data_IF_322467003779
#
_entry.id   IF_322467003779
#
_cell.length_a   1.000
_cell.length_b   1.000
_cell.length_c   1.000
_cell.angle_alpha   90.00
_cell.angle_beta   90.00
_cell.angle_gamma   90.00
#
_symmetry.space_group_name_H-M   'P 1'
#
loop_
_entity.id
_entity.type
_entity.pdbx_description
1 polymer ?
#
# COMPACT_ATOMS: atom_id res chain seq x y z
N UNK A 1 -24.13 35.40 88.88
CA UNK A 1 -25.00 36.20 87.88
C UNK A 1 -23.95 35.83 86.55
N UNK A 2 -24.63 34.98 85.55
CA UNK A 2 -24.02 34.75 84.76
C UNK A 2 -24.99 33.18 83.87
N UNK A 3 -25.56 34.05 82.72
CA UNK A 3 -26.59 33.52 82.09
C UNK A 3 -26.92 33.74 80.65
N UNK A 4 -26.54 32.38 80.06
CA UNK A 4 -26.82 32.51 78.05
C UNK A 4 -25.60 32.26 77.45
N UNK A 5 -25.47 31.24 76.37
CA UNK A 5 -26.07 30.64 75.67
C UNK A 5 -25.58 29.81 74.40
N UNK A 6 -25.76 28.34 74.49
CA UNK A 6 -25.38 27.72 73.50
C UNK A 6 -25.29 28.89 71.87
N UNK A 7 -24.33 28.36 70.96
CA UNK A 7 -25.00 27.55 69.53
C UNK A 7 -23.87 27.28 69.08
N UNK A 8 -23.91 26.49 68.47
CA UNK A 8 -22.95 25.37 67.29
C UNK A 8 -23.60 25.65 65.79
N UNK A 9 -22.11 26.25 65.07
CA UNK A 9 -22.47 26.26 63.86
C UNK A 9 -21.07 25.85 63.63
N UNK A 10 -20.35 24.83 62.53
CA UNK A 10 -19.18 24.64 61.70
C UNK A 10 -19.51 24.90 60.74
N UNK A 11 -19.13 25.58 59.90
CA UNK A 11 -19.55 26.17 58.47
C UNK A 11 -18.54 25.22 57.41
N UNK A 12 -19.01 23.95 57.03
CA UNK A 12 -18.28 23.33 56.13
C UNK A 12 -18.57 23.32 55.05
N UNK A 13 -17.95 24.06 53.80
CA UNK A 13 -18.48 24.40 52.59
C UNK A 13 -18.44 23.11 51.50
N UNK A 14 -18.92 22.59 51.03
CA UNK A 14 -19.04 21.73 50.37
C UNK A 14 -19.11 22.05 48.94
N UNK A 15 -18.04 22.24 48.50
CA UNK A 15 -18.29 22.60 46.90
C UNK A 15 -18.01 21.00 46.00
N UNK A 16 -19.70 20.94 45.76
CA UNK A 16 -19.84 19.91 44.59
C UNK A 16 -20.20 20.79 43.40
N UNK A 17 -18.02 20.52 42.84
CA UNK A 17 -18.33 21.14 41.64
C UNK A 17 -18.74 19.84 40.29
N UNK A 18 -20.21 20.42 40.18
CA UNK A 18 -21.08 19.30 39.28
C UNK A 18 -20.25 19.61 37.49
N UNK A 19 -19.12 18.70 37.52
CA UNK A 19 -18.60 18.13 36.25
C UNK A 19 -19.70 17.80 35.35
N UNK A 20 -20.55 18.47 34.68
CA UNK A 20 -21.15 17.71 33.51
C UNK A 20 -20.49 18.00 32.33
N UNK A 21 -19.72 16.66 32.36
CA UNK A 21 -19.16 16.18 31.28
C UNK A 21 -20.14 15.63 30.34
N UNK A 22 -20.15 16.80 29.25
CA UNK A 22 -21.26 16.78 28.40
C UNK A 22 -19.83 15.77 27.45
N UNK A 23 -19.99 14.24 27.45
CA UNK A 23 -20.05 12.95 26.58
C UNK A 23 -20.40 13.41 25.11
N UNK A 24 -19.71 14.10 24.76
CA UNK A 24 -20.05 13.66 23.14
C UNK A 24 -19.76 12.46 22.75
N UNK A 25 -20.79 11.19 23.03
CA UNK A 25 -20.40 10.15 22.43
C UNK A 25 -20.18 10.25 20.89
N UNK A 26 -18.65 10.38 20.64
CA UNK A 26 -18.42 10.09 19.22
C UNK A 26 -18.41 8.22 19.01
N UNK A 27 -18.22 8.18 17.63
CA UNK A 27 -18.04 6.55 17.36
C UNK A 27 -17.16 5.64 17.83
N UNK A 28 -17.62 4.95 18.45
CA UNK A 28 -16.59 3.77 18.99
C UNK A 28 -15.87 2.94 17.92
N UNK A 29 -14.54 3.51 17.84
CA UNK A 29 -13.75 2.69 16.83
C UNK A 29 -12.83 2.16 17.10
N UNK A 30 -12.76 0.63 17.50
CA UNK A 30 -11.33 0.30 17.73
C UNK A 30 -10.19 0.70 17.50
N UNK A 31 -9.90 1.14 17.63
CA UNK A 31 -8.49 1.92 17.28
C UNK A 31 -7.23 0.52 17.40
N UNK A 32 -7.51 0.43 19.01
CA UNK A 32 -6.17 -0.71 18.73
C UNK A 32 -6.03 -1.80 18.02
N UNK A 33 -7.32 -2.69 17.82
CA UNK A 33 -7.71 -3.57 16.73
C UNK A 33 -6.94 -2.88 15.22
N UNK A 34 -7.88 -1.96 14.70
CA UNK A 34 -7.37 -0.93 13.45
C UNK A 34 -6.13 -1.20 13.55
N UNK A 35 -5.18 -0.27 14.37
CA UNK A 35 -3.39 -0.57 14.28
C UNK A 35 -2.77 -1.59 14.34
N UNK A 36 -3.02 -2.51 15.08
CA UNK A 36 -2.80 -4.10 14.75
C UNK A 36 -3.26 -4.98 13.31
N UNK A 37 -4.05 -4.39 13.06
CA UNK A 37 -4.21 -5.52 11.65
C UNK A 37 -3.36 -4.63 10.68
N UNK A 38 -3.59 -2.83 10.95
CA UNK A 38 -2.87 -2.18 9.63
C UNK A 38 -1.17 -2.91 10.04
N UNK A 39 -0.95 -3.00 11.16
CA UNK A 39 0.60 -3.25 11.19
C UNK A 39 1.33 -4.87 10.54
N UNK A 40 0.30 -5.84 11.15
CA UNK A 40 0.36 -7.04 10.27
C UNK A 40 0.42 -6.87 8.98
N UNK A 41 -0.31 -6.35 8.44
CA UNK A 41 -0.63 -6.32 6.65
C UNK A 41 0.49 -5.15 6.33
N UNK A 42 0.94 -4.06 7.06
CA UNK A 42 2.19 -3.53 6.64
C UNK A 42 3.63 -4.79 7.05
N UNK A 43 3.11 -5.19 7.61
CA UNK A 43 4.69 -6.59 7.82
C UNK A 43 4.89 -7.33 6.73
N UNK A 44 3.36 -7.93 6.14
CA UNK A 44 3.44 -8.94 5.38
C UNK A 44 3.76 -8.34 4.14
N UNK A 45 3.22 -7.07 3.41
CA UNK A 45 3.60 -6.72 2.68
C UNK A 45 5.14 -6.41 2.42
N UNK A 46 5.24 -6.04 3.22
CA UNK A 46 7.33 -5.39 3.15
C UNK A 46 7.66 -6.80 2.70
N UNK A 47 7.38 -8.13 3.51
CA UNK A 47 8.13 -9.10 3.92
C UNK A 47 7.76 -9.61 2.65
N UNK A 48 6.11 -9.63 1.62
CA UNK A 48 6.56 -9.95 0.51
C UNK A 48 7.16 -9.32 -0.64
N UNK A 49 7.21 -7.91 -0.53
CA UNK A 49 8.10 -7.39 -1.47
C UNK A 49 9.51 -7.41 -1.41
N UNK A 50 9.99 -7.99 0.26
CA UNK A 50 11.93 -7.99 0.10
C UNK A 50 11.82 -9.21 -0.31
N UNK A 51 11.18 -10.20 -0.38
CA UNK A 51 11.38 -11.53 -0.68
C UNK A 51 11.26 -11.61 -2.21
N UNK A 52 10.42 -10.79 -3.04
CA UNK A 52 9.97 -11.49 -4.66
C UNK A 52 11.58 -10.32 -4.77
N UNK A 53 11.94 -9.01 -4.19
CA UNK A 53 13.19 -8.42 -4.25
C UNK A 53 14.60 -9.35 -4.63
N UNK A 54 14.17 -9.89 -3.55
CA UNK A 54 15.56 -11.11 -2.97
C UNK A 54 15.50 -12.16 -4.35
N UNK A 55 14.72 -12.66 -4.46
CA UNK A 55 14.63 -14.09 -5.67
C UNK A 55 14.89 -13.37 -7.01
N UNK A 56 14.48 -12.02 -7.62
CA UNK A 56 14.39 -11.10 -8.74
C UNK A 56 16.16 -11.25 -8.99
N UNK A 57 16.68 -10.43 -7.72
CA UNK A 57 18.19 -10.24 -7.93
C UNK A 57 18.88 -11.39 -7.51
N UNK A 58 18.72 -12.65 -6.91
CA UNK A 58 19.09 -13.59 -7.74
C UNK A 58 19.05 -14.23 -8.78
N UNK A 59 17.81 -14.12 -9.33
CA UNK A 59 17.92 -14.47 -10.64
C UNK A 59 18.39 -13.81 -11.89
N UNK A 60 18.69 -12.17 -11.33
CA UNK A 60 19.55 -11.36 -12.30
C UNK A 60 21.19 -11.57 -12.07
N UNK A 61 22.13 -12.47 -11.23
CA UNK A 61 22.96 -13.16 -10.89
C UNK A 61 23.01 -14.54 -12.35
N UNK A 62 21.87 -15.41 -12.02
CA UNK A 62 21.80 -16.30 -12.77
C UNK A 62 21.74 -15.89 -14.06
N UNK A 63 21.25 -14.85 -14.49
CA UNK A 63 21.49 -14.61 -16.33
C UNK A 63 22.48 -14.04 -15.84
N UNK A 64 23.08 -13.07 -15.68
CA UNK A 64 24.93 -12.82 -15.65
C UNK A 64 26.22 -13.82 -15.70
N UNK A 65 25.31 -14.80 -15.59
CA UNK A 65 26.32 -15.96 -15.68
C UNK A 65 26.24 -16.72 -16.87
N UNK A 66 24.96 -17.52 -17.63
CA UNK A 66 24.19 -17.96 -17.97
C UNK A 66 24.72 -17.17 -19.94
N UNK A 67 24.97 -15.68 -19.73
CA UNK A 67 25.33 -15.55 -20.87
C UNK A 67 24.29 -15.60 -21.78
N UNK A 68 23.00 -14.63 -21.44
CA UNK A 68 22.00 -14.50 -21.97
C UNK A 68 21.01 -15.05 -23.44
N UNK A 69 21.14 -16.33 -23.43
CA UNK A 69 21.27 -17.37 -23.85
C UNK A 69 19.28 -17.68 -23.24
N UNK A 70 18.47 -17.56 -24.67
CA UNK A 70 17.08 -17.48 -24.25
C UNK A 70 16.27 -18.75 -23.77
N UNK A 71 16.84 -19.99 -23.72
CA UNK A 71 16.52 -20.67 -23.33
C UNK A 71 16.56 -20.93 -21.80
N UNK A 72 17.77 -20.24 -21.38
CA UNK A 72 18.00 -20.55 -19.99
C UNK A 72 17.62 -19.25 -19.31
N UNK A 73 17.34 -18.37 -19.59
CA UNK A 73 17.05 -16.99 -19.47
C UNK A 73 15.08 -17.52 -18.70
N UNK A 74 14.61 -18.39 -19.89
CA UNK A 74 13.31 -18.51 -20.03
C UNK A 74 13.01 -19.37 -18.95
N UNK A 75 14.05 -20.18 -18.56
CA UNK A 75 13.56 -21.10 -17.42
C UNK A 75 13.80 -20.19 -15.79
N UNK A 76 14.74 -19.72 -15.70
CA UNK A 76 15.15 -18.64 -14.92
C UNK A 76 14.11 -17.68 -14.13
N UNK A 77 13.60 -17.00 -15.68
CA UNK A 77 12.20 -16.36 -15.78
C UNK A 77 10.87 -16.82 -15.31
N UNK A 78 10.79 -18.05 -15.61
CA UNK A 78 9.68 -19.26 -15.04
C UNK A 78 10.01 -19.57 -13.98
N UNK A 79 10.76 -19.70 -13.26
CA UNK A 79 10.85 -20.21 -11.40
C UNK A 79 10.76 -19.18 -10.88
N UNK A 80 10.80 -17.79 -11.13
CA UNK A 80 10.40 -16.55 -10.42
C UNK A 80 8.93 -16.44 -10.29
N UNK A 81 8.26 -16.43 -11.33
CA UNK A 81 7.13 -15.68 -12.13
C UNK A 81 6.05 -17.06 -11.28
N UNK A 82 6.18 -18.15 -11.27
CA UNK A 82 5.73 -18.95 -10.91
C UNK A 82 5.67 -19.46 -9.68
N UNK A 83 6.72 -18.86 -9.09
CA UNK A 83 6.60 -19.08 -7.32
C UNK A 83 5.83 -17.71 -6.82
N UNK A 84 5.16 -16.57 -7.90
CA UNK A 84 4.54 -15.32 -7.10
C UNK A 84 3.43 -15.35 -7.57
N UNK A 85 2.28 -15.84 -7.55
CA UNK A 85 0.70 -15.69 -8.62
C UNK A 85 0.35 -14.40 -8.81
N UNK A 86 0.55 -13.62 -8.40
CA UNK A 86 0.65 -11.98 -8.19
C UNK A 86 0.94 -11.48 -9.78
N UNK A 87 2.26 -12.13 -10.12
CA UNK A 87 2.78 -11.56 -11.16
C UNK A 87 2.45 -12.06 -12.50
N UNK A 88 1.99 -10.32 -13.11
CA UNK A 88 1.99 -10.75 -14.66
C UNK A 88 2.63 -11.17 -15.57
N UNK A 89 3.91 -10.71 -15.65
CA UNK A 89 4.79 -11.76 -16.05
C UNK A 89 6.29 -11.27 -15.11
N UNK A 90 7.65 -12.15 -15.75
CA UNK A 90 8.38 -11.69 -15.80
C UNK A 90 9.29 -11.38 -17.30
N UNK A 91 10.19 -10.92 -17.36
CA UNK A 91 10.92 -10.41 -18.52
C UNK A 91 12.48 -9.72 -18.44
N UNK A 92 12.96 -10.65 -19.14
CA UNK A 92 15.16 -10.13 -19.68
C UNK A 92 15.07 -9.45 -20.49
N UNK A 93 15.60 -8.43 -20.84
CA UNK A 93 15.96 -7.50 -21.79
C UNK A 93 17.47 -6.95 -21.57
N UNK A 94 18.06 -7.02 -22.92
CA UNK A 94 19.34 -6.43 -22.95
C UNK A 94 19.78 -5.31 -22.81
N UNK A 95 20.95 -4.69 -22.74
CA UNK A 95 21.45 -3.31 -22.51
C UNK A 95 21.02 -2.56 -22.91
N UNK A 96 20.32 -2.45 -24.30
CA UNK A 96 19.58 -1.63 -24.70
C UNK A 96 18.12 -1.55 -24.64
N UNK A 97 17.70 -2.26 -23.82
CA UNK A 97 16.29 -2.39 -23.10
C UNK A 97 14.93 -3.58 -24.18
N UNK A 98 15.88 -4.14 -25.27
CA UNK A 98 14.85 -4.76 -25.81
C UNK A 98 14.88 -6.11 -24.85
N UNK A 99 13.49 -6.68 -25.01
CA UNK A 99 13.57 -7.76 -24.43
C UNK A 99 13.64 -9.05 -25.18
N UNK A 100 14.45 -9.85 -24.36
CA UNK A 100 14.93 -11.33 -25.60
C UNK A 100 14.30 -12.31 -24.74
N UNK A 101 13.49 -12.35 -23.77
CA UNK A 101 13.11 -13.68 -22.97
C UNK A 101 11.59 -12.69 -22.22
N UNK A 102 10.71 -13.66 -22.10
CA UNK A 102 9.99 -13.33 -21.31
C UNK A 102 8.98 -14.68 -20.68
N UNK A 103 8.21 -14.38 -19.56
CA UNK A 103 7.80 -15.96 -19.10
C UNK A 103 6.47 -15.29 -18.26
N UNK A 104 5.45 -15.78 -18.23
CA UNK A 104 5.19 -17.56 -18.73
C UNK A 104 4.90 -17.32 -20.17
N UNK A 105 4.89 -18.68 -20.65
CA UNK A 105 5.17 -18.41 -22.15
C UNK A 105 4.30 -17.37 -23.08
N UNK A 106 2.89 -17.23 -22.78
CA UNK A 106 1.73 -16.55 -23.30
C UNK A 106 2.36 -14.74 -23.02
N UNK A 107 3.65 -14.63 -22.74
CA UNK A 107 3.95 -12.92 -22.78
C UNK A 107 5.17 -13.39 -23.83
N UNK A 108 5.70 -14.16 -24.35
CA UNK A 108 6.52 -14.09 -25.64
C UNK A 108 6.45 -13.54 -26.56
N UNK A 109 4.86 -12.88 -26.73
CA UNK A 109 4.48 -11.86 -28.15
C UNK A 109 5.40 -10.46 -27.55
N UNK A 110 5.94 -10.27 -26.62
CA UNK A 110 6.31 -9.29 -25.83
C UNK A 110 7.85 -9.42 -26.61
N UNK A 111 8.45 -10.66 -26.59
CA UNK A 111 10.56 -10.52 -26.82
C UNK A 111 10.13 -9.71 -28.39
N UNK A 112 11.42 -8.94 -28.53
CA UNK A 112 11.70 -7.79 -29.11
C UNK A 112 11.19 -6.77 -29.27
N UNK A 113 10.28 -6.63 -28.46
CA UNK A 113 10.27 -5.47 -27.99
C UNK A 113 10.95 -4.28 -26.65
N UNK A 114 10.69 -2.66 -26.85
CA UNK A 114 11.63 -2.28 -26.11
C UNK A 114 10.73 -1.77 -25.20
N UNK A 115 11.18 -1.67 -23.56
CA UNK A 115 11.09 -1.69 -22.49
C UNK A 115 10.94 -0.24 -21.87
N UNK A 116 11.68 0.69 -23.11
CA UNK A 116 11.98 2.16 -22.70
C UNK A 116 12.32 2.37 -20.96
N UNK A 117 13.44 1.40 -20.49
CA UNK A 117 13.86 1.39 -19.13
C UNK A 117 14.99 2.50 -19.03
N UNK A 118 15.99 2.37 -20.49
CA UNK A 118 16.90 2.94 -19.84
C UNK A 118 17.81 1.99 -19.45
N UNK A 119 19.25 3.07 -18.67
CA UNK A 119 19.85 1.92 -18.16
C UNK A 119 19.68 2.00 -16.71
N UNK A 120 19.23 0.70 -16.28
CA UNK A 120 18.91 0.71 -14.95
C UNK A 120 20.38 0.13 -13.98
N UNK A 121 20.59 0.92 -13.06
CA UNK A 121 22.00 0.81 -12.53
C UNK A 121 22.14 0.09 -11.21
N UNK A 122 20.68 0.04 -10.55
CA UNK A 122 20.55 -0.01 -9.62
C UNK A 122 19.01 -0.56 -9.29
N UNK A 123 18.57 -1.71 -8.18
CA UNK A 123 17.55 -2.05 -8.01
C UNK A 123 16.26 -1.00 -8.12
N UNK A 124 15.20 -1.12 -8.54
CA UNK A 124 14.17 0.06 -8.96
C UNK A 124 12.92 -0.44 -8.91
N UNK A 125 12.07 0.12 -7.81
CA UNK A 125 10.45 -0.43 -8.04
C UNK A 125 9.93 0.81 -8.56
N UNK A 126 9.10 0.64 -9.22
CA UNK A 126 8.39 1.55 -9.87
C UNK A 126 7.34 2.07 -9.18
N UNK A 127 6.68 3.47 -9.69
CA UNK A 127 5.14 3.83 -9.36
C UNK A 127 4.20 2.88 -10.48
N UNK A 128 2.61 2.52 -10.49
CA UNK A 128 1.96 2.89 -11.19
C UNK A 128 2.58 3.32 -12.18
N UNK A 129 2.88 2.32 -13.38
CA UNK A 129 3.01 3.38 -14.52
C UNK A 129 2.48 2.47 -16.03
N UNK A 130 1.46 2.90 -17.34
CA UNK A 130 1.10 2.27 -17.98
C UNK A 130 2.33 1.23 -18.81
N UNK A 131 2.23 0.12 -19.11
CA UNK A 131 2.44 -1.06 -19.66
C UNK A 131 2.60 -1.16 -21.03
N UNK A 132 3.84 -1.96 -21.86
CA UNK A 132 3.51 -2.41 -23.43
C UNK A 132 1.99 -3.16 -23.21
N UNK A 133 1.91 -3.99 -22.43
CA UNK A 133 0.84 -5.01 -22.12
C UNK A 133 -0.56 -4.20 -22.31
N UNK A 134 -0.69 -2.89 -22.01
CA UNK A 134 -2.05 -1.89 -21.77
C UNK A 134 -2.83 -2.24 -20.50
N UNK A 135 -1.69 -2.65 -19.63
CA UNK A 135 -2.32 -1.77 -18.57
C UNK A 135 -1.54 -1.32 -17.54
N UNK A 136 -2.22 -0.93 -16.32
CA UNK A 136 -1.66 0.26 -15.61
C UNK A 136 -0.84 -1.11 -14.28
N UNK A 137 0.11 -0.90 -14.16
CA UNK A 137 0.79 -1.97 -12.72
C UNK A 137 2.33 -1.26 -12.26
N UNK A 138 2.57 -2.12 -11.80
CA UNK A 138 4.23 -1.61 -10.76
C UNK A 138 5.00 -2.69 -11.57
N UNK A 139 6.34 -2.24 -11.95
CA UNK A 139 7.53 -2.95 -12.18
C UNK A 139 8.47 -2.97 -10.92
N UNK A 140 9.00 -4.06 -10.45
CA UNK A 140 10.10 -4.10 -9.69
C UNK A 140 11.62 -4.78 -10.82
N UNK A 141 12.92 -3.99 -11.10
CA UNK A 141 13.51 -4.45 -11.62
C UNK A 141 14.60 -4.37 -10.85
N UNK A 142 15.63 -5.43 -11.54
CA UNK A 142 17.37 -6.08 -11.14
C UNK A 142 18.15 -5.40 -12.30
N UNK A 143 19.38 -4.94 -12.09
CA UNK A 143 20.19 -5.18 -13.23
C UNK A 143 20.89 -6.32 -13.38
N UNK A 144 21.51 -6.94 -14.78
CA UNK A 144 21.77 -7.64 -15.39
C UNK A 144 23.49 -7.10 -15.35
N UNK A 145 24.43 -8.07 -14.23
CA UNK A 145 25.76 -7.80 -14.50
C UNK A 145 26.16 -8.96 -14.89
N UNK A 146 27.47 -8.48 -15.90
CA UNK A 146 28.29 -9.55 -16.43
C UNK A 146 29.06 -10.11 -15.47
N UNK A 147 30.11 -11.24 -15.55
CA UNK A 147 31.23 -11.99 -14.51
C UNK A 147 31.64 -10.77 -14.43
N UNK A 148 32.15 -9.76 -15.39
CA UNK A 148 33.02 -9.09 -15.32
C UNK A 148 32.43 -7.75 -14.51
N UNK A 149 31.51 -7.52 -13.89
CA UNK A 149 30.40 -6.59 -13.38
C UNK A 149 30.15 -5.26 -14.30
N UNK A 150 29.95 -5.81 -15.95
CA UNK A 150 29.85 -4.74 -16.70
C UNK A 150 27.87 -4.59 -16.89
N UNK A 151 27.25 -4.05 -16.99
CA UNK A 151 25.89 -3.85 -17.16
C UNK A 151 25.32 -4.90 -18.63
N UNK A 152 24.66 -5.56 -18.08
CA UNK A 152 24.22 -6.81 -19.57
C UNK A 152 23.02 -6.33 -20.02
N UNK A 153 21.83 -5.54 -18.79
CA UNK A 153 20.82 -5.61 -19.40
C UNK A 153 20.11 -5.72 -18.14
N UNK A 154 18.62 -5.95 -18.28
CA UNK A 154 17.30 -5.33 -16.94
C UNK A 154 17.06 -6.72 -16.65
N UNK A 155 16.63 -7.25 -15.42
CA UNK A 155 15.55 -8.70 -15.32
C UNK A 155 14.33 -7.51 -14.67
N UNK A 156 12.97 -7.78 -15.24
CA UNK A 156 11.87 -7.12 -14.83
C UNK A 156 10.87 -8.21 -14.11
N UNK A 157 10.37 -8.21 -13.26
CA UNK A 157 8.86 -8.65 -12.34
C UNK A 157 8.02 -7.17 -12.61
N UNK A 158 6.51 -7.63 -13.06
CA UNK A 158 5.59 -6.90 -13.28
C UNK A 158 4.21 -7.42 -12.62
N UNK A 159 3.52 -6.84 -11.72
CA UNK A 159 2.31 -7.07 -11.11
C UNK A 159 1.26 -6.21 -11.09
N UNK A 160 0.11 -6.17 -11.38
CA UNK A 160 -0.74 -5.48 -10.86
C UNK A 160 -0.94 -5.03 -9.09
N UNK A 161 -1.18 -4.12 -8.88
CA UNK A 161 -1.28 -3.99 -7.61
C UNK A 161 -2.82 -4.79 -6.59
N UNK A 162 -3.58 -4.82 -7.09
CA UNK A 162 -4.64 -5.00 -6.93
C UNK A 162 -4.92 -6.79 -7.13
N UNK A 163 -4.05 -7.71 -7.63
CA UNK A 163 -3.94 -9.03 -7.66
C UNK A 163 -2.59 -9.28 -6.46
N UNK A 164 -1.63 -8.40 -6.29
CA UNK A 164 -1.24 -8.33 -5.40
C UNK A 164 -1.44 -8.27 -3.88
N UNK A 165 -2.44 -7.29 -3.53
CA UNK A 165 -2.95 -6.82 -2.32
C UNK A 165 -4.39 -7.63 -1.92
N UNK A 166 -4.94 -8.05 -2.93
CA UNK A 166 -5.99 -9.40 -2.95
C UNK A 166 -5.69 -10.33 -2.17
N UNK A 167 -4.17 -10.94 -2.57
CA UNK A 167 -3.41 -12.15 -2.06
C UNK A 167 -3.43 -12.35 -0.74
N UNK A 168 -2.93 -10.48 0.09
CA UNK A 168 -2.70 -10.45 1.32
C UNK A 168 -4.00 -9.98 2.45
N UNK A 169 -4.94 -9.24 1.34
CA UNK A 169 -6.03 -8.48 2.41
C UNK A 169 -7.37 -9.67 2.94
N UNK A 170 -7.16 -10.31 1.74
CA UNK A 170 -8.68 -11.40 1.83
C UNK A 170 -8.69 -11.94 2.85
N UNK A 171 -7.66 -12.93 3.28
CA UNK A 171 -7.61 -13.76 4.70
C UNK A 171 -7.79 -12.86 5.92
N UNK A 172 -6.71 -11.63 6.00
CA UNK A 172 -7.19 -10.75 6.91
C UNK A 172 -8.44 -9.87 7.56
N UNK A 173 -8.92 -9.70 6.54
CA UNK A 173 -10.29 -8.47 6.52
C UNK A 173 -11.58 -9.05 6.16
N UNK A 174 -11.48 -10.28 5.50
CA UNK A 174 -12.71 -11.04 5.41
C UNK A 174 -13.65 -11.12 6.46
N UNK A 175 -14.55 -10.15 6.35
CA UNK A 175 -15.75 -10.51 7.89
C UNK A 175 -15.43 -9.42 8.90
N UNK A 176 -14.39 -9.10 9.26
CA UNK A 176 -13.89 -7.94 10.12
C UNK A 176 -14.58 -6.62 10.27
N UNK A 177 -15.12 -6.16 8.98
CA UNK A 177 -15.49 -5.07 9.14
C UNK A 177 -14.25 -3.64 8.74
N UNK A 178 -13.15 -3.71 8.63
CA UNK A 178 -12.05 -3.62 7.99
C UNK A 178 -11.98 -3.17 6.83
N UNK A 179 -11.70 -1.88 6.16
CA UNK A 179 -11.25 -1.94 4.79
C UNK A 179 -9.99 -1.52 4.83
N UNK A 180 -8.91 -1.97 4.01
CA UNK A 180 -7.78 -1.51 3.25
C UNK A 180 -7.36 -0.95 1.71
N UNK A 181 -7.43 0.33 2.07
CA UNK A 181 -6.84 1.50 0.69
C UNK A 181 -5.73 1.33 0.58
N UNK A 182 -5.03 1.43 -0.63
CA UNK A 182 -3.48 1.55 -0.56
C UNK A 182 -3.26 2.87 -1.94
N UNK A 183 -2.19 3.55 -0.98
CA UNK A 183 -2.18 4.80 -1.79
C UNK A 183 -0.82 4.95 -2.52
N UNK A 184 -0.50 5.46 -3.16
CA UNK A 184 0.56 6.64 -3.82
C UNK A 184 1.30 7.54 -3.25
N UNK A 185 2.36 8.35 -3.31
CA UNK A 185 2.37 9.31 -2.85
C UNK A 185 1.92 10.66 -3.21
N UNK A 186 1.53 10.11 -4.64
CA UNK A 186 1.06 11.54 -5.59
C UNK A 186 -0.66 11.29 -4.91
N UNK A 187 -1.03 10.52 -4.26
CA UNK A 187 -2.76 10.43 -3.72
C UNK A 187 -3.35 9.61 -4.93
N UNK A 188 -2.58 8.79 -6.31
CA UNK A 188 -3.32 8.28 -6.76
C UNK A 188 -3.94 6.23 -5.83
N UNK A 189 -4.80 6.47 -5.49
CA UNK A 189 -5.28 5.11 -4.75
C UNK A 189 -5.18 3.59 -5.65
N UNK A 190 -4.33 3.29 -5.55
CA UNK A 190 -4.21 1.71 -5.96
C UNK A 190 -4.43 0.54 -6.23
N UNK A 191 -4.88 0.63 -4.44
CA UNK A 191 -5.71 -0.57 -4.36
C UNK A 191 -7.17 -0.17 -3.15
N UNK A 192 -8.30 -0.30 -3.56
CA UNK A 192 -9.35 -0.82 -2.31
C UNK A 192 -10.07 -1.87 -2.43
N UNK A 193 -10.33 -2.37 -1.16
CA UNK A 193 -10.46 -3.77 -0.72
C UNK A 193 -12.13 -3.96 -1.53
N UNK A 194 -12.85 -2.89 -1.41
CA UNK A 194 -14.23 -2.80 -2.48
C UNK A 194 -13.95 -2.85 -3.85
N UNK A 195 -12.99 -2.39 -4.44
CA UNK A 195 -13.14 -1.89 -5.79
C UNK A 195 -13.18 -0.82 -6.26
N UNK A 196 -14.07 -0.12 -5.61
CA UNK A 196 -14.65 1.10 -6.23
C UNK A 196 -13.94 2.42 -5.94
N UNK A 197 -12.61 2.70 -5.24
CA UNK A 197 -12.08 3.91 -5.48
C UNK A 197 -10.74 3.39 -6.33
N UNK A 198 -10.44 1.98 -7.17
CA UNK A 198 -9.22 2.06 -7.63
C UNK A 198 -8.99 2.96 -8.71
N UNK A 199 -7.62 3.37 -8.71
CA UNK A 199 -7.67 4.11 -9.82
C UNK A 199 -7.72 5.70 -9.58
N UNK A 200 -8.57 5.94 -8.91
CA UNK A 200 -8.51 7.22 -8.45
C UNK A 200 -7.89 8.18 -8.04
N UNK A 201 -7.26 9.71 -7.69
CA UNK A 201 -6.63 10.13 -7.22
C UNK A 201 -7.33 11.37 -6.14
N UNK A 202 -7.18 11.09 -5.05
CA UNK A 202 -8.14 11.75 -3.83
C UNK A 202 -7.54 13.35 -4.05
N UNK A 203 -5.82 13.39 -4.73
CA UNK A 203 -6.34 15.04 -4.29
C UNK A 203 -6.20 15.69 -5.98
N UNK A 204 -6.69 14.91 -6.92
CA UNK A 204 -6.69 15.80 -8.10
C UNK A 204 -7.77 15.31 -8.94
N UNK A 205 -8.43 14.57 -8.38
CA UNK A 205 -9.95 14.00 -9.19
C UNK A 205 -10.92 14.84 -8.56
N UNK A 206 -11.88 15.43 -9.42
CA UNK A 206 -13.13 16.32 -8.94
C UNK A 206 -13.91 15.82 -7.98
N UNK A 207 -14.38 14.39 -8.25
CA UNK A 207 -15.34 13.75 -7.49
C UNK A 207 -14.82 13.52 -6.19
N UNK A 208 -13.55 13.55 -5.62
CA UNK A 208 -13.31 13.77 -4.29
C UNK A 208 -12.89 15.43 -3.61
N UNK A 209 -13.06 16.32 -4.34
CA UNK A 209 -12.83 17.42 -3.90
C UNK A 209 -13.77 18.63 -2.85
N UNK A 210 -15.41 17.68 -3.01
CA UNK A 210 -17.02 18.03 -2.33
C UNK A 210 -16.86 17.68 -0.90
N UNK A 211 -15.57 16.76 -0.58
CA UNK A 211 -15.02 15.96 0.46
C UNK A 211 -13.74 16.64 1.40
N UNK A 212 -14.11 18.12 1.62
CA UNK A 212 -12.48 18.76 2.11
C UNK A 212 -11.87 17.92 3.59
N UNK A 213 -12.51 17.29 4.23
CA UNK A 213 -11.75 16.36 5.16
C UNK A 213 -11.38 15.30 4.86
N UNK A 214 -12.00 14.34 3.76
CA UNK A 214 -10.77 13.50 2.87
C UNK A 214 -10.19 13.91 2.35
N UNK A 215 -9.35 15.13 1.86
CA UNK A 215 -8.53 15.67 0.85
C UNK A 215 -7.91 16.29 1.81
N UNK A 216 -7.91 16.29 2.72
CA UNK A 216 -7.16 17.03 4.00
C UNK A 216 -6.27 15.70 4.66
N UNK A 217 -7.30 14.80 4.66
CA UNK A 217 -6.75 13.95 5.60
C UNK A 217 -5.92 13.09 4.75
N UNK A 218 -5.62 13.11 3.08
CA UNK A 218 -5.18 13.18 1.78
C UNK A 218 -3.77 13.36 1.79
N UNK A 219 -3.84 14.82 1.91
CA UNK A 219 -2.45 15.36 2.00
C UNK A 219 -1.37 14.99 3.00
N UNK A 220 -1.99 14.69 4.38
CA UNK A 220 -1.58 13.73 5.41
C UNK A 220 -0.69 12.00 5.17
N UNK A 221 -1.73 11.76 4.40
CA UNK A 221 -0.72 10.05 3.87
C UNK A 221 -0.32 10.22 2.35
N UNK A 222 -0.08 11.64 2.01
CA UNK A 222 1.50 11.69 0.75
C UNK A 222 2.11 12.18 1.58
N UNK A 223 2.36 12.64 2.82
CA UNK A 223 3.59 13.36 3.33
C UNK A 223 3.81 12.50 5.16
N UNK A 224 3.15 12.29 5.34
CA UNK A 224 3.34 11.50 6.60
C UNK A 224 3.44 10.01 6.96
N UNK A 225 4.64 9.04 7.06
CA UNK A 225 5.02 7.83 6.95
C UNK A 225 3.46 6.89 7.71
N UNK A 226 2.99 7.38 8.97
CA UNK A 226 2.18 6.72 9.45
C UNK A 226 1.36 7.36 10.83
N UNK A 227 -0.25 7.57 10.50
CA UNK A 227 -0.74 8.19 11.68
C UNK A 227 -2.01 7.59 11.95
N UNK A 228 -2.97 8.32 12.48
CA UNK A 228 -4.19 8.14 12.50
C UNK A 228 -5.15 9.64 11.71
N UNK A 229 -6.40 9.20 11.26
CA UNK A 229 -7.31 10.51 11.40
C UNK A 229 -8.89 9.85 11.08
N UNK A 230 -9.68 10.86 11.37
CA UNK A 230 -11.09 10.52 10.83
C UNK A 230 -11.48 11.60 9.84
N UNK A 231 -12.56 10.95 8.74
CA UNK A 231 -12.97 11.86 7.78
C UNK A 231 -14.59 11.47 7.39
N UNK A 232 -15.35 11.99 7.05
CA UNK A 232 -16.44 11.97 6.40
C UNK A 232 -17.06 11.52 5.22
N UNK A 233 -16.98 10.43 5.01
CA UNK A 233 -17.25 9.76 3.09
C UNK A 233 -18.35 9.17 3.20
N UNK A 234 -18.97 8.94 2.00
CA UNK A 234 -20.53 7.85 1.14
C UNK A 234 -19.79 6.25 1.89
N UNK A 235 -20.71 5.56 2.80
CA UNK A 235 -20.69 4.16 2.73
C UNK A 235 -21.24 4.03 1.40
N UNK A 236 -20.01 2.91 0.73
CA UNK A 236 -20.38 2.64 -1.08
C UNK A 236 -21.32 1.64 -1.20
N UNK A 237 -21.94 0.98 -0.29
CA UNK A 237 -23.39 0.12 0.09
C UNK A 237 -24.19 0.93 -0.08
N UNK A 238 -24.04 1.99 0.66
CA UNK A 238 -25.68 2.90 1.14
C UNK A 238 -25.83 4.46 0.49
N UNK A 239 -24.68 4.77 0.23
CA UNK A 239 -24.48 5.88 -0.14
C UNK A 239 -24.54 7.14 1.06
N UNK A 240 -24.75 6.74 1.90
CA UNK A 240 -25.34 7.59 3.07
C UNK A 240 -23.82 8.13 3.96
N UNK A 241 -23.74 9.29 4.14
CA UNK A 241 -22.78 9.86 5.03
C UNK A 241 -22.44 9.45 5.77
N UNK A 242 -21.00 8.51 5.96
CA UNK A 242 -20.49 7.96 7.68
C UNK A 242 -19.42 9.11 7.52
N UNK A 243 -19.17 8.66 9.41
CA UNK A 243 -17.09 8.75 9.49
C UNK A 243 -16.69 7.55 9.83
N UNK A 244 -15.31 7.81 9.11
CA UNK A 244 -14.44 6.69 9.13
C UNK A 244 -13.05 7.03 9.49
N UNK A 245 -12.58 5.75 10.06
CA UNK A 245 -11.61 6.02 11.06
C UNK A 245 -10.59 5.01 10.13
N UNK A 246 -9.43 6.62 9.80
CA UNK A 246 -8.30 5.48 9.29
C UNK A 246 -7.15 5.26 10.07
N UNK A 247 -6.46 4.57 10.05
CA UNK A 247 -5.39 4.47 10.46
C UNK A 247 -4.01 3.86 9.09
N UNK A 248 -2.95 4.46 9.29
CA UNK A 248 -2.11 4.14 7.91
C UNK A 248 -0.76 3.57 8.39
N UNK A 249 0.11 2.50 7.37
CA UNK A 249 1.76 2.63 7.70
C UNK A 249 2.20 2.75 6.61
N UNK A 250 3.53 2.94 6.20
CA UNK A 250 4.24 2.53 4.88
C UNK A 250 4.86 1.41 4.42
N UNK A 251 5.06 1.13 3.24
CA UNK A 251 6.25 -0.03 2.91
C UNK A 251 6.64 1.34 2.15
N UNK A 252 8.20 0.48 1.94
CA UNK A 252 8.68 1.53 1.05
C UNK A 252 9.99 0.19 0.70
N UNK A 253 10.17 0.48 -0.98
CA UNK A 253 11.21 -0.60 -1.54
C UNK A 253 11.74 0.12 -2.30
N UNK A 254 12.95 0.48 -2.34
CA UNK A 254 13.89 0.84 -4.04
C UNK A 254 13.28 2.33 -3.44
N UNK A 255 13.04 3.33 -2.68
CA UNK A 255 13.00 4.68 -2.71
C UNK A 255 10.99 4.72 -2.98
N UNK A 256 10.53 3.63 -3.53
CA UNK A 256 9.36 4.37 -3.50
C UNK A 256 8.60 3.80 -2.67
N UNK A 257 7.15 4.51 -1.85
CA UNK A 257 6.45 4.13 -0.79
C UNK A 257 4.91 4.11 -1.30
N UNK A 258 4.21 3.21 -0.57
CA UNK A 258 2.69 3.00 -0.45
C UNK A 258 2.27 3.17 1.15
N UNK A 259 1.27 4.02 1.04
CA UNK A 259 0.22 4.25 2.11
C UNK A 259 -0.62 2.98 2.47
N UNK A 260 -0.36 1.86 3.42
CA UNK A 260 -1.62 0.76 3.65
C UNK A 260 -2.42 1.43 4.58
N UNK A 261 -3.98 1.83 4.59
CA UNK A 261 -4.69 2.25 5.13
C UNK A 261 -6.02 1.67 5.32
N UNK A 262 -5.91 0.93 6.84
CA UNK A 262 -7.14 0.33 7.17
C UNK A 262 -8.07 1.15 7.68
N UNK A 263 -8.90 1.18 7.48
CA UNK A 263 -10.54 1.84 7.35
C UNK A 263 -11.73 1.45 8.02
N UNK A 264 -12.12 1.72 9.47
CA UNK A 264 -13.14 1.43 9.84
C UNK A 264 -14.39 2.29 9.51
N UNK A 265 -15.51 1.98 9.70
CA UNK A 265 -16.56 3.18 9.38
C UNK A 265 -17.38 3.08 11.07
N UNK A 266 -17.45 3.66 11.33
CA UNK A 266 -18.75 4.26 12.59
C UNK A 266 -19.88 3.10 12.50
N UNK A 267 -19.74 2.55 13.02
CA UNK A 267 -21.50 1.37 13.64
C UNK A 267 -22.51 2.35 13.97
N UNK A 268 -23.49 1.87 13.26
CA UNK A 268 -25.00 2.83 13.39
C UNK A 268 -25.52 2.54 15.13
#
# INVERSE_FOLDING_TARGET
MGSKRFSLIMVFALFLVLVLGSSCIGPDFNIGKLQATTQKLQQQTQDKLNSLDSDLAAAAVKLGRAGLSTSDARQILNDVCSKYPFLNDCVAADASGKVFAAAPDTFRKYEGADLKTGDVKKATFTKVIPTIEGIQAVSLMQPILSEKGEYAGVISALFQPESFFDAIAEPELKGTGIELNVLQTDGLNIYDFSGTDTGGNILKDAKYQEYKELVELGKRFTTQESGTGTYTYPNHTTGASTIKMAVWYSVTLHGTSWRLIDIQEASK
#
